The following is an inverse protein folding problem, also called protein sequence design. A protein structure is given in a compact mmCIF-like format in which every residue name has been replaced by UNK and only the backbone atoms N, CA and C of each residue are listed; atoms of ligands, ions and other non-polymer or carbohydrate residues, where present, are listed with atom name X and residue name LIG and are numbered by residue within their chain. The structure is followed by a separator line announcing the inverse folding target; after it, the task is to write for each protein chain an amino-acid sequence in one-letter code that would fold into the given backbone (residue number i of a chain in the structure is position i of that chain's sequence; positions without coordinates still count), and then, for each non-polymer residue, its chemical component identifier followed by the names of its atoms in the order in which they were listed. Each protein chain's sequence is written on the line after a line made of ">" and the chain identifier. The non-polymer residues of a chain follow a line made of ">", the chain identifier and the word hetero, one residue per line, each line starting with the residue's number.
data_IF_675538837223
#
_entry.id   IF_675538837223
#
_cell.length_a   1.000
_cell.length_b   1.000
_cell.length_c   1.000
_cell.angle_alpha   90.00
_cell.angle_beta   90.00
_cell.angle_gamma   90.00
#
_symmetry.space_group_name_H-M   'P 1'
#
loop_
_entity.id
_entity.type
_entity.pdbx_description
1 polymer ?
#
# COMPACT_ATOMS: atom_id res chain seq x y z
N UNK A 1 15.29 22.63 -8.15
CA UNK A 1 14.32 23.30 -8.54
C UNK A 1 13.97 21.85 -9.45
N UNK A 2 13.12 21.33 -9.21
CA UNK A 2 12.51 20.03 -9.77
C UNK A 2 10.85 20.79 -10.04
N UNK A 3 11.07 21.17 -11.70
CA UNK A 3 9.63 21.48 -11.70
C UNK A 3 8.47 20.25 -11.86
N UNK A 4 7.66 20.54 -11.32
CA UNK A 4 6.56 19.86 -11.24
C UNK A 4 6.07 19.96 -12.64
N UNK A 5 6.31 18.84 -13.36
CA UNK A 5 5.48 19.11 -14.91
C UNK A 5 4.28 18.33 -14.77
N UNK A 6 3.74 19.27 -14.32
CA UNK A 6 1.79 19.20 -14.86
C UNK A 6 1.82 18.27 -16.25
N UNK A 7 1.38 17.06 -16.01
CA UNK A 7 1.43 16.37 -17.52
C UNK A 7 -0.14 16.95 -18.17
N UNK A 8 0.01 17.84 -18.97
CA UNK A 8 -1.00 18.41 -19.99
C UNK A 8 -2.04 17.42 -20.10
N UNK A 9 -1.68 16.47 -21.06
CA UNK A 9 -2.90 15.52 -20.31
C UNK A 9 -3.19 14.51 -19.85
N UNK A 10 -3.20 15.15 -18.61
CA UNK A 10 -3.81 14.27 -17.31
C UNK A 10 -5.02 14.89 -17.11
N UNK A 11 -5.43 15.82 -18.21
CA UNK A 11 -6.88 16.05 -18.05
C UNK A 11 -7.52 16.89 -18.78
N UNK A 12 -8.87 16.74 -19.26
CA UNK A 12 -9.45 17.55 -20.31
C UNK A 12 -9.58 18.87 -20.19
N UNK A 13 -9.97 19.76 -21.10
CA UNK A 13 -10.17 21.50 -21.00
C UNK A 13 -11.30 21.78 -19.71
N UNK A 14 -12.39 20.94 -19.38
CA UNK A 14 -12.75 21.29 -18.49
C UNK A 14 -12.10 20.40 -17.24
N UNK A 15 -10.85 20.06 -17.12
CA UNK A 15 -10.23 19.62 -16.06
C UNK A 15 -10.72 18.27 -15.31
N UNK A 16 -10.94 17.59 -16.01
CA UNK A 16 -11.40 15.89 -15.84
C UNK A 16 -10.24 15.00 -16.43
N UNK A 17 -10.12 14.15 -15.09
CA UNK A 17 -9.21 13.75 -14.80
C UNK A 17 -9.24 12.66 -16.22
N UNK A 18 -8.22 12.33 -17.17
CA UNK A 18 -8.18 11.94 -18.20
C UNK A 18 -7.08 10.27 -17.88
N UNK A 19 -7.84 9.09 -18.32
CA UNK A 19 -7.35 8.07 -18.03
C UNK A 19 -6.65 7.23 -19.45
N UNK A 20 -5.66 6.61 -19.05
CA UNK A 20 -5.02 5.77 -20.01
C UNK A 20 -5.81 4.64 -20.37
N UNK A 21 -6.21 4.46 -21.69
CA UNK A 21 -7.14 3.21 -21.97
C UNK A 21 -5.77 1.75 -22.40
N UNK A 22 -6.16 0.90 -21.91
CA UNK A 22 -5.61 -0.66 -22.15
C UNK A 22 -6.75 -1.70 -22.83
N UNK A 23 -6.29 -1.91 -23.14
CA UNK A 23 -6.62 -4.11 -23.94
C UNK A 23 -6.58 -4.83 -22.79
N UNK A 24 -7.40 -5.80 -23.24
CA UNK A 24 -6.90 -7.38 -21.82
C UNK A 24 -5.74 -7.82 -22.17
N UNK A 25 -5.08 -7.54 -22.32
CA UNK A 25 -3.31 -7.83 -22.35
C UNK A 25 -2.64 -6.65 -21.66
N UNK A 26 -3.26 -5.98 -21.33
CA UNK A 26 -2.86 -4.71 -20.05
C UNK A 26 -1.90 -3.50 -21.34
N UNK A 27 -2.38 -3.81 -22.81
CA UNK A 27 -1.20 -3.24 -23.68
C UNK A 27 -1.79 -1.81 -23.68
N UNK A 28 -1.30 -0.71 -23.68
CA UNK A 28 -1.92 0.83 -23.82
C UNK A 28 -2.69 0.72 -25.27
N UNK A 29 -3.73 1.34 -24.88
CA UNK A 29 -4.70 1.16 -26.42
C UNK A 29 -3.94 2.65 -27.30
N UNK A 30 -2.96 3.52 -26.68
CA UNK A 30 -2.92 4.98 -27.14
C UNK A 30 -4.28 5.76 -27.19
N UNK A 31 -4.99 5.47 -26.62
CA UNK A 31 -6.73 5.85 -26.07
C UNK A 31 -6.35 6.71 -25.07
N UNK A 32 -7.21 7.58 -24.97
CA UNK A 32 -7.76 8.29 -23.71
C UNK A 32 -8.79 8.12 -23.35
N UNK A 33 -9.49 8.05 -22.19
CA UNK A 33 -11.26 8.68 -21.47
C UNK A 33 -11.15 9.42 -20.45
N UNK A 34 -12.21 10.67 -20.53
CA UNK A 34 -12.00 11.50 -19.15
C UNK A 34 -13.11 10.46 -18.21
N UNK A 35 -13.01 10.69 -17.00
CA UNK A 35 -13.46 10.56 -15.60
C UNK A 35 -14.82 10.61 -15.80
N UNK A 36 -15.30 9.75 -15.69
CA UNK A 36 -17.47 9.58 -15.68
C UNK A 36 -17.70 9.81 -17.08
N UNK A 37 -16.77 9.32 -18.16
CA UNK A 37 -16.95 9.06 -19.38
C UNK A 37 -17.81 7.43 -19.27
N UNK A 38 -18.41 7.02 -20.31
CA UNK A 38 -18.44 5.49 -21.11
C UNK A 38 -17.62 4.58 -21.38
N UNK A 39 -17.32 3.65 -20.92
CA UNK A 39 -16.16 3.01 -21.24
C UNK A 39 -16.73 2.65 -22.94
N UNK A 40 -15.96 2.22 -23.82
CA UNK A 40 -16.00 1.28 -25.31
C UNK A 40 -16.03 -0.06 -24.08
N UNK A 41 -16.86 -1.05 -25.94
CA UNK A 41 -16.60 -2.42 -25.24
C UNK A 41 -14.87 -2.55 -25.50
N UNK A 42 -14.06 -3.74 -24.39
CA UNK A 42 -13.16 -4.14 -24.17
C UNK A 42 -12.13 -2.73 -23.77
N UNK A 43 -12.14 -1.79 -23.39
CA UNK A 43 -11.67 -0.55 -22.89
C UNK A 43 -11.49 -0.93 -21.14
N UNK A 44 -10.03 -1.19 -20.90
CA UNK A 44 -9.80 -1.44 -19.08
C UNK A 44 -8.91 -0.09 -19.35
N UNK A 45 -9.06 0.25 -17.82
CA UNK A 45 -7.91 1.12 -17.20
C UNK A 45 -7.36 0.75 -16.17
N UNK A 46 -6.60 1.38 -15.21
CA UNK A 46 -5.39 0.74 -14.40
C UNK A 46 -5.90 1.81 -13.42
N UNK A 47 -6.30 1.36 -11.88
CA UNK A 47 -6.25 1.63 -10.26
C UNK A 47 -4.93 1.23 -10.04
N UNK A 48 -4.38 2.20 -8.99
CA UNK A 48 -3.67 1.59 -8.04
C UNK A 48 -4.05 1.75 -6.55
N UNK A 49 -3.44 1.07 -6.06
CA UNK A 49 -3.53 1.33 -4.32
C UNK A 49 -2.76 1.25 -3.78
N UNK A 50 -1.95 1.59 -2.96
CA UNK A 50 -0.94 1.70 -1.82
C UNK A 50 -1.61 0.81 -0.47
N UNK A 51 -1.03 0.33 0.06
CA UNK A 51 -0.81 -0.25 1.09
C UNK A 51 0.74 -0.35 2.23
N UNK A 52 0.63 0.60 2.93
CA UNK A 52 1.64 0.75 4.31
C UNK A 52 0.90 0.10 5.06
N UNK A 53 2.14 -0.18 5.87
CA UNK A 53 2.12 -1.19 6.98
C UNK A 53 3.15 -0.75 8.15
N UNK A 54 2.45 -0.83 9.14
CA UNK A 54 3.88 -0.86 10.59
C UNK A 54 3.75 -2.23 10.93
N UNK A 55 5.02 -2.96 10.88
CA UNK A 55 5.36 -4.44 11.72
C UNK A 55 5.69 -4.04 12.81
N UNK A 56 5.04 -3.36 13.67
CA UNK A 56 5.65 -2.68 15.06
C UNK A 56 7.22 -3.29 15.81
N UNK A 57 7.57 -3.98 16.50
CA UNK A 57 8.84 -4.57 17.42
C UNK A 57 9.20 -6.04 16.69
N UNK A 58 7.88 -6.45 16.26
CA UNK A 58 8.18 -7.94 15.75
C UNK A 58 8.58 -7.60 14.33
N UNK A 59 10.06 -6.93 14.49
CA UNK A 59 10.84 -7.03 13.48
C UNK A 59 11.51 -8.40 12.75
N UNK A 60 10.74 -8.92 12.13
CA UNK A 60 11.12 -9.81 11.52
C UNK A 60 9.77 -10.36 11.20
N UNK A 61 8.89 -10.68 9.96
CA UNK A 61 8.48 -11.47 8.79
C UNK A 61 8.07 -12.55 9.71
N UNK A 62 6.89 -13.77 9.05
CA UNK A 62 6.79 -14.87 9.80
C UNK A 62 8.06 -15.98 9.77
N UNK A 63 9.33 -15.64 8.97
CA UNK A 63 10.58 -15.90 8.45
C UNK A 63 11.78 -15.89 9.35
N UNK A 64 11.76 -15.29 10.37
CA UNK A 64 12.91 -15.35 11.40
C UNK A 64 12.47 -15.42 12.51
N UNK A 65 12.75 -16.73 12.79
CA UNK A 65 12.96 -17.41 14.33
C UNK A 65 13.84 -17.54 14.41
N UNK A 66 14.54 -16.97 15.77
CA UNK A 66 15.91 -16.98 16.11
C UNK A 66 15.27 -16.64 17.71
N UNK A 67 15.12 -18.04 18.03
CA UNK A 67 14.53 -17.77 19.38
C UNK A 67 13.76 -19.04 19.76
N UNK A 68 13.64 -20.26 19.86
CA UNK A 68 13.76 -21.60 21.20
C UNK A 68 14.55 -21.49 21.69
N UNK A 69 14.09 -21.11 23.43
CA UNK A 69 14.37 -21.65 24.01
C UNK A 69 12.62 -22.14 25.41
N UNK A 70 12.63 -23.28 25.56
CA UNK A 70 11.59 -23.92 26.37
C UNK A 70 11.03 -23.43 28.00
N UNK A 71 10.53 -23.66 28.40
CA UNK A 71 9.90 -23.38 29.99
C UNK A 71 8.16 -23.76 30.13
N UNK A 72 7.76 -24.60 30.51
CA UNK A 72 6.41 -25.25 30.76
C UNK A 72 6.16 -24.24 31.96
N UNK A 73 5.09 -24.13 31.96
CA UNK A 73 3.87 -23.99 33.14
C UNK A 73 2.75 -23.07 33.50
N UNK A 74 1.74 -23.56 33.48
CA UNK A 74 0.61 -23.08 34.81
C UNK A 74 0.27 -21.84 35.01
N UNK A 75 -1.08 -20.48 34.82
CA UNK A 75 -2.34 -20.68 35.02
C UNK A 75 -2.95 -19.64 34.42
N UNK A 76 -4.69 -19.36 35.55
CA UNK A 76 -5.41 -18.63 34.78
C UNK A 76 -5.26 -17.45 35.58
N UNK A 77 -5.55 -16.53 34.43
CA UNK A 77 -5.18 -14.98 35.21
C UNK A 77 -6.31 -13.93 34.23
N UNK A 78 -7.76 -13.94 35.04
CA UNK A 78 -8.28 -12.78 34.27
C UNK A 78 -7.51 -11.14 34.38
N UNK A 79 -7.36 -10.66 33.27
CA UNK A 79 -6.95 -9.31 33.63
C UNK A 79 -7.31 -8.66 32.23
N UNK A 80 -8.03 -7.26 32.70
CA UNK A 80 -8.34 -6.31 32.11
C UNK A 80 -7.18 -5.45 31.40
N UNK A 81 -6.48 -4.97 30.13
CA UNK A 81 -5.53 -4.24 30.27
C UNK A 81 -4.68 -4.36 28.89
N UNK A 82 -4.50 -3.36 27.98
CA UNK A 82 -3.46 -2.70 27.26
C UNK A 82 -2.86 -4.27 25.96
N UNK A 83 -2.97 -3.12 24.39
CA UNK A 83 -2.57 -4.44 23.69
C UNK A 83 -1.30 -4.07 23.31
N UNK A 84 -0.74 -5.37 22.78
CA UNK A 84 0.81 -5.35 22.82
C UNK A 84 1.25 -4.41 21.86
N UNK A 85 2.06 -4.04 21.64
CA UNK A 85 2.58 -3.33 20.66
C UNK A 85 3.44 -4.47 19.46
N UNK A 86 2.80 -5.22 18.75
CA UNK A 86 3.47 -6.22 18.32
C UNK A 86 2.35 -6.90 17.04
N UNK A 87 1.73 -5.72 17.11
CA UNK A 87 0.56 -6.42 15.64
C UNK A 87 0.55 -5.41 14.43
N UNK A 88 0.58 -5.96 13.38
CA UNK A 88 0.77 -5.56 11.93
C UNK A 88 -0.65 -4.75 12.18
N UNK A 89 -0.35 -3.64 11.17
CA UNK A 89 -1.47 -2.82 11.43
C UNK A 89 -0.75 -1.69 9.93
N UNK A 90 -1.94 -1.69 9.13
CA UNK A 90 -2.44 -0.79 7.99
C UNK A 90 -2.54 0.65 8.29
N UNK A 91 -1.71 1.78 7.74
CA UNK A 91 -2.15 3.40 7.51
C UNK A 91 -3.60 2.85 6.94
N UNK A 92 -4.92 3.44 7.33
CA UNK A 92 -5.90 3.39 6.84
C UNK A 92 -6.25 4.97 6.51
N UNK A 93 -7.00 5.75 5.80
CA UNK A 93 -7.59 7.01 5.57
C UNK A 93 -9.01 6.92 5.36
N UNK A 94 -9.64 8.15 6.35
CA UNK A 94 -11.05 8.47 5.57
C UNK A 94 -10.85 9.58 5.06
N UNK A 95 -11.94 9.21 3.79
CA UNK A 95 -12.25 9.98 2.86
C UNK A 95 -13.15 11.33 3.10
N UNK A 96 -12.74 12.54 2.45
CA UNK A 96 -13.88 13.69 2.74
C UNK A 96 -15.05 13.58 2.44
N UNK A 97 -15.98 14.09 3.20
CA UNK A 97 -16.81 14.05 3.62
C UNK A 97 -18.02 14.62 1.79
N UNK A 98 -16.59 15.05 1.19
CA UNK A 98 -17.07 15.66 -0.09
C UNK A 98 -17.10 15.07 -1.16
N UNK A 99 -16.12 13.95 -0.90
CA UNK A 99 -15.45 12.91 -2.31
C UNK A 99 -16.74 12.72 -3.01
N UNK A 100 -17.17 12.85 -4.35
CA UNK A 100 -18.07 11.67 -4.73
C UNK A 100 -18.50 10.53 -5.27
N UNK A 101 -17.18 9.83 -5.19
CA UNK A 101 -17.19 8.31 -4.47
C UNK A 101 -17.08 7.71 -2.55
N UNK A 102 -18.10 7.17 -2.39
CA UNK A 102 -17.62 6.63 -1.03
C UNK A 102 -17.47 7.97 0.21
N UNK A 103 -18.00 9.33 0.20
CA UNK A 103 -18.19 10.46 0.77
C UNK A 103 -17.67 10.14 2.38
N UNK A 104 -16.55 10.06 3.58
CA UNK A 104 -16.56 10.01 4.91
C UNK A 104 -16.24 8.70 5.00
N UNK A 105 -16.23 7.54 4.65
CA UNK A 105 -15.69 5.98 4.68
C UNK A 105 -14.12 5.93 4.63
N UNK A 106 -14.14 5.12 5.65
CA UNK A 106 -12.49 4.36 5.31
C UNK A 106 -12.07 3.31 4.64
N UNK A 107 -11.07 4.05 4.11
CA UNK A 107 -10.37 3.00 3.22
C UNK A 107 -8.83 2.95 3.01
N UNK A 108 -8.19 1.67 2.14
CA UNK A 108 -6.85 1.18 2.38
C UNK A 108 -5.80 2.77 2.30
N UNK A 109 -4.98 2.33 2.33
CA UNK A 109 -4.01 3.81 2.64
C UNK A 109 -4.45 4.85 1.65
N UNK A 110 -3.92 4.31 0.32
CA UNK A 110 -4.34 5.40 -0.64
C UNK A 110 -4.66 4.39 -2.03
N UNK A 111 -5.83 5.19 -2.50
CA UNK A 111 -6.53 4.47 -3.97
C UNK A 111 -7.00 5.76 -4.85
N UNK A 112 -6.35 5.08 -6.23
CA UNK A 112 -6.18 6.23 -7.04
C UNK A 112 -6.74 5.45 -8.57
N UNK A 113 -6.36 6.26 -9.28
CA UNK A 113 -6.05 6.03 -11.36
C UNK A 113 -5.17 6.16 -11.73
N UNK A 114 -4.35 6.01 -12.58
CA UNK A 114 -3.53 6.03 -13.39
C UNK A 114 -3.73 7.06 -14.54
N UNK A 115 -3.03 8.20 -14.62
CA UNK A 115 -3.76 9.41 -15.53
C UNK A 115 -3.28 8.85 -16.68
N UNK A 116 -3.44 9.55 -18.09
CA UNK A 116 -3.06 9.66 -19.23
C UNK A 116 -1.73 9.60 -19.41
N UNK A 117 -1.11 8.55 -19.85
CA UNK A 117 0.84 8.34 -20.14
C UNK A 117 1.45 8.10 -18.92
N UNK A 118 0.76 8.10 -17.67
CA UNK A 118 1.23 7.39 -16.71
C UNK A 118 1.48 5.83 -16.39
N UNK A 119 2.63 5.57 -15.48
CA UNK A 119 2.63 4.50 -15.49
C UNK A 119 1.77 3.93 -14.10
N UNK A 120 1.84 2.65 -13.73
CA UNK A 120 1.23 1.95 -12.59
C UNK A 120 2.17 2.44 -11.46
N UNK A 121 3.30 2.82 -11.18
CA UNK A 121 4.33 3.34 -10.53
C UNK A 121 4.55 4.85 -10.32
N UNK A 122 4.43 5.61 -10.96
CA UNK A 122 4.67 6.65 -10.94
C UNK A 122 3.02 7.29 -10.58
N UNK A 123 1.76 6.55 -10.88
CA UNK A 123 0.25 6.77 -10.46
C UNK A 123 0.30 6.68 -8.87
N UNK A 124 1.01 5.90 -8.43
CA UNK A 124 0.76 5.35 -7.01
C UNK A 124 1.96 6.32 -6.06
N UNK A 125 3.26 7.02 -6.76
CA UNK A 125 3.44 7.87 -6.17
C UNK A 125 2.97 9.20 -6.26
N UNK A 126 2.04 9.44 -7.46
CA UNK A 126 1.76 11.02 -7.31
C UNK A 126 0.39 10.59 -6.29
N UNK A 127 -0.54 9.57 -6.30
CA UNK A 127 -1.58 9.73 -5.17
C UNK A 127 -1.67 9.54 -3.91
N UNK A 128 -0.09 8.71 -3.46
CA UNK A 128 0.61 8.88 -2.07
C UNK A 128 1.48 10.01 -1.72
N UNK A 129 1.50 11.54 -2.83
CA UNK A 129 2.34 12.72 -2.65
C UNK A 129 0.76 13.52 -2.50
N UNK A 130 -0.58 13.48 -3.35
CA UNK A 130 -1.86 13.99 -3.50
C UNK A 130 -2.85 13.96 -2.24
N UNK A 131 -2.56 12.36 -1.82
CA UNK A 131 -3.56 12.17 -0.18
C UNK A 131 -2.87 12.61 0.48
N UNK A 132 -1.55 12.03 1.00
CA UNK A 132 -0.67 11.83 2.06
C UNK A 132 0.47 12.87 2.94
N UNK A 133 1.05 13.66 1.41
CA UNK A 133 2.37 14.39 1.40
C UNK A 133 3.50 13.52 0.90
N UNK A 134 3.35 12.55 1.32
CA UNK A 134 4.61 11.47 1.17
C UNK A 134 5.38 11.63 -0.10
N UNK A 135 6.52 11.31 -0.14
CA UNK A 135 7.46 11.01 -1.51
C UNK A 135 7.66 9.73 -1.47
N UNK A 136 7.82 8.98 -2.22
CA UNK A 136 8.03 7.38 -2.41
C UNK A 136 8.79 7.46 -3.47
N UNK A 137 9.55 6.17 -3.69
CA UNK A 137 9.98 5.79 -4.95
C UNK A 137 10.18 4.18 -5.50
N UNK A 138 9.06 4.34 -6.68
CA UNK A 138 8.28 3.14 -7.10
C UNK A 138 9.20 2.60 -8.13
N UNK A 139 10.19 3.34 -8.78
CA UNK A 139 11.14 3.23 -9.89
C UNK A 139 11.23 1.73 -10.39
N UNK A 140 11.47 0.97 -11.08
CA UNK A 140 11.55 -0.28 -11.41
C UNK A 140 11.04 -1.71 -10.20
N UNK A 141 9.84 -0.71 -9.15
CA UNK A 141 9.40 -1.82 -8.31
C UNK A 141 7.93 -1.96 -9.23
N UNK A 142 7.87 -3.60 -8.84
CA UNK A 142 6.57 -4.30 -9.16
C UNK A 142 5.66 -4.23 -8.32
N UNK A 143 4.41 -4.13 -8.83
CA UNK A 143 3.33 -4.16 -7.84
C UNK A 143 3.60 -5.61 -7.28
N UNK A 144 3.07 -5.39 -5.93
CA UNK A 144 3.02 -7.18 -5.52
C UNK A 144 1.72 -7.72 -6.08
N UNK A 145 0.63 -7.33 -6.31
CA UNK A 145 -0.19 -8.24 -6.89
C UNK A 145 -1.37 -6.95 -7.77
N UNK A 146 -2.26 -8.13 -8.48
CA UNK A 146 -3.14 -7.46 -9.34
C UNK A 146 -4.42 -7.78 -9.47
N UNK A 147 -5.71 -7.12 -8.81
CA UNK A 147 -7.02 -7.48 -9.15
C UNK A 147 -7.57 -7.11 -10.27
N UNK A 148 -7.91 -8.04 -11.01
CA UNK A 148 -9.17 -7.43 -12.16
C UNK A 148 -10.51 -6.84 -11.95
N UNK A 149 -11.01 -6.00 -12.83
CA UNK A 149 -12.65 -5.82 -12.17
C UNK A 149 -13.59 -5.85 -14.01
N UNK A 150 -14.46 -5.22 -14.00
CA UNK A 150 -15.15 -5.47 -15.08
C UNK A 150 -14.57 -4.21 -16.11
N UNK A 151 -13.48 -2.87 -15.79
CA UNK A 151 -13.30 -2.07 -16.68
C UNK A 151 -12.04 -1.77 -16.64
N UNK A 152 -11.45 -2.73 -15.92
CA UNK A 152 -9.82 -2.28 -14.90
C UNK A 152 -9.19 -3.63 -15.01
N UNK A 153 -8.37 -3.10 -13.97
CA UNK A 153 -7.29 -4.00 -13.31
C UNK A 153 -6.46 -2.83 -12.07
N UNK A 154 -6.09 -3.52 -11.04
CA UNK A 154 -5.92 -2.71 -9.67
C UNK A 154 -4.66 -2.90 -9.00
N UNK A 155 -3.59 -2.41 -9.85
CA UNK A 155 -2.18 -2.82 -8.85
C UNK A 155 -2.11 -2.31 -7.56
N UNK A 156 -1.61 -3.27 -6.92
CA UNK A 156 -1.36 -2.95 -5.25
C UNK A 156 0.67 -3.30 -4.75
N UNK A 157 0.57 -1.84 -4.54
CA UNK A 157 1.98 -1.80 -4.02
C UNK A 157 2.10 -1.69 -2.18
N UNK A 158 2.33 -3.01 -1.63
CA UNK A 158 2.73 -3.01 -0.45
C UNK A 158 3.84 -2.66 -0.02
N UNK A 159 4.18 -1.36 1.22
CA UNK A 159 4.81 -1.02 1.58
C UNK A 159 5.23 -1.03 3.06
N UNK A 160 6.45 -1.14 3.31
CA UNK A 160 7.00 -0.82 5.14
C UNK A 160 7.45 0.36 5.40
N UNK A 161 6.67 1.04 6.99
CA UNK A 161 7.05 1.58 7.30
C UNK A 161 8.50 1.18 8.07
N UNK A 162 9.28 2.50 8.39
CA UNK A 162 10.24 1.91 9.38
C UNK A 162 9.85 2.17 10.77
N UNK A 163 10.32 1.05 11.77
CA UNK A 163 10.12 1.29 13.42
C UNK A 163 11.06 2.72 13.73
N UNK A 164 10.26 3.38 14.57
CA UNK A 164 11.07 4.55 14.95
C UNK A 164 12.02 4.07 15.93
N UNK A 165 13.14 3.93 15.47
CA UNK A 165 14.53 4.00 16.30
C UNK A 165 14.61 4.94 17.38
N UNK A 166 14.50 5.00 18.65
CA UNK A 166 15.01 5.83 19.64
C UNK A 166 16.36 6.73 19.68
N UNK A 167 16.82 6.72 18.56
CA UNK A 167 18.63 7.24 18.33
C UNK A 167 18.38 8.48 17.88
N UNK A 168 18.21 9.40 17.68
CA UNK A 168 17.47 10.57 16.85
C UNK A 168 18.79 11.24 16.67
N UNK A 169 19.70 10.88 16.45
CA UNK A 169 20.46 11.96 15.97
C UNK A 169 21.46 11.06 14.61
N UNK A 170 21.22 10.00 14.71
CA UNK A 170 21.52 9.18 13.37
C UNK A 170 20.45 9.61 12.00
N UNK A 171 19.22 9.71 12.25
CA UNK A 171 18.36 10.11 11.57
C UNK A 171 18.31 11.09 10.62
N UNK A 172 18.50 12.51 11.83
CA UNK A 172 19.22 13.25 10.76
C UNK A 172 19.98 13.87 10.39
N UNK A 173 20.96 12.91 9.95
CA UNK A 173 22.13 13.10 9.10
C UNK A 173 22.14 11.78 7.65
N UNK A 174 21.00 10.52 7.87
CA UNK A 174 20.55 10.21 7.06
C UNK A 174 20.01 10.11 5.84
N UNK A 175 18.80 11.55 6.46
CA UNK A 175 17.69 12.12 5.99
C UNK A 175 18.50 12.87 4.96
N UNK A 176 19.91 13.50 4.57
CA UNK A 176 20.57 14.50 3.90
C UNK A 176 21.13 13.82 2.97
N UNK A 177 21.24 12.34 2.63
CA UNK A 177 22.40 11.69 2.18
C UNK A 177 22.08 10.37 1.43
N UNK A 178 20.48 10.12 1.29
CA UNK A 178 20.13 8.99 0.69
C UNK A 178 19.42 8.78 -0.50
N UNK A 179 19.76 10.01 -0.62
CA UNK A 179 19.12 10.24 -2.52
C UNK A 179 20.31 10.17 -3.68
N UNK A 180 21.74 9.72 -3.42
CA UNK A 180 22.91 9.08 -3.96
C UNK A 180 23.45 7.52 -3.92
N UNK A 181 22.73 7.12 -4.16
CA UNK A 181 23.88 5.73 -4.58
C UNK A 181 22.93 4.34 -3.83
N UNK A 182 22.72 3.50 -5.07
CA UNK A 182 23.11 2.20 -4.93
C UNK A 182 21.58 0.48 -4.76
N UNK A 183 21.16 0.22 -5.81
CA UNK A 183 20.30 -0.54 -6.07
C UNK A 183 20.93 -1.99 -5.16
N UNK A 184 19.79 -2.14 -3.60
CA UNK A 184 19.49 -3.59 -3.33
C UNK A 184 18.83 -2.77 -2.13
N UNK A 185 17.41 -2.63 -1.99
CA UNK A 185 16.71 -2.56 -0.89
C UNK A 185 16.14 -3.54 -0.18
N UNK A 186 16.84 -4.14 1.18
CA UNK A 186 15.68 -3.82 2.44
C UNK A 186 16.49 -3.27 3.90
N UNK A 187 15.90 -1.87 3.93
CA UNK A 187 15.84 -2.00 5.58
C UNK A 187 14.82 -0.74 5.40
N UNK A 188 13.39 -1.83 5.79
CA UNK A 188 11.99 -0.51 5.75
C UNK A 188 12.03 0.10 4.36
N UNK A 189 10.44 -0.12 3.28
CA UNK A 189 10.96 0.58 2.35
C UNK A 189 10.51 1.91 2.49
N UNK A 190 10.02 2.56 3.66
CA UNK A 190 9.94 3.64 3.82
C UNK A 190 10.57 4.23 5.46
N UNK A 191 10.90 5.51 5.90
CA UNK A 191 11.68 5.73 7.12
C UNK A 191 10.02 5.27 8.15
N UNK A 192 10.39 5.87 9.13
CA UNK A 192 8.98 5.60 10.21
C UNK A 192 8.11 6.61 9.99
N UNK A 193 7.14 6.70 10.34
CA UNK A 193 5.67 7.39 9.94
C UNK A 193 5.58 7.84 10.82
N UNK A 194 5.35 8.95 11.41
CA UNK A 194 4.75 9.38 12.57
C UNK A 194 3.18 10.66 11.75
N UNK A 195 2.28 10.43 12.04
CA UNK A 195 0.42 10.38 11.90
C UNK A 195 0.61 12.04 11.73
N UNK A 196 1.47 12.76 12.38
CA UNK A 196 1.53 14.36 12.51
C UNK A 196 2.26 14.90 11.26
N UNK A 197 3.09 13.89 10.85
CA UNK A 197 3.98 14.39 9.19
C UNK A 197 3.42 14.40 8.30
N UNK A 198 1.90 13.71 8.09
CA UNK A 198 1.24 13.62 7.00
C UNK A 198 0.60 14.92 6.73
N UNK A 199 0.25 14.97 5.07
CA UNK A 199 -0.59 16.40 4.83
C UNK A 199 -1.73 15.89 5.12
N UNK A 200 -2.47 15.44 6.47
CA UNK A 200 -3.39 15.04 6.27
C UNK A 200 -4.02 16.17 7.57
N UNK A 201 -5.04 17.11 7.30
CA UNK A 201 -6.29 16.65 6.64
C UNK A 201 -5.85 17.79 5.10
N UNK A 202 -6.86 17.07 4.50
CA UNK A 202 -6.65 17.89 2.93
C UNK A 202 -7.75 18.03 2.38
N UNK A 203 -7.73 18.29 1.13
CA UNK A 203 -9.14 18.02 0.00
C UNK A 203 -9.78 16.94 -0.40
N UNK A 204 -8.71 15.84 0.08
CA UNK A 204 -8.64 14.63 -0.40
C UNK A 204 -9.34 13.25 0.76
N UNK A 205 -8.35 13.62 1.73
CA UNK A 205 -7.93 12.71 2.81
C UNK A 205 -8.83 13.99 4.81
N UNK A 206 -9.89 12.99 4.96
CA UNK A 206 -9.84 14.04 6.40
C UNK A 206 -9.09 13.53 7.34
N UNK A 207 -9.06 12.04 7.75
CA UNK A 207 -8.48 11.63 8.95
C UNK A 207 -7.48 10.07 8.20
N UNK A 208 -6.52 9.76 8.99
CA UNK A 208 -5.84 8.69 8.82
C UNK A 208 -5.49 8.12 10.08
N UNK A 209 -4.86 6.98 10.26
CA UNK A 209 -4.84 5.98 11.44
C UNK A 209 -4.26 4.85 11.54
N UNK A 210 -3.48 4.29 12.13
CA UNK A 210 -2.94 3.02 12.21
C UNK A 210 -4.03 2.10 12.74
N UNK A 211 -4.62 0.90 11.70
CA UNK A 211 -5.79 -0.07 12.13
C UNK A 211 -4.90 -1.27 11.83
N UNK A 212 -5.19 -2.23 12.87
CA UNK A 212 -5.14 -3.65 12.59
C UNK A 212 -6.21 -4.88 11.42
N UNK A 213 -5.43 -5.83 11.19
CA UNK A 213 -6.51 -6.24 10.26
C UNK A 213 -8.00 -6.65 11.15
N UNK A 214 -8.25 -6.94 12.32
CA UNK A 214 -9.46 -6.98 13.35
C UNK A 214 -10.29 -6.12 13.46
N UNK A 215 -9.56 -4.87 13.29
CA UNK A 215 -10.04 -2.90 13.57
C UNK A 215 -10.51 -3.21 12.01
N UNK A 216 -9.89 -3.10 10.72
CA UNK A 216 -10.25 -2.75 9.50
C UNK A 216 -11.67 -3.58 9.37
N UNK A 217 -11.56 -5.32 9.90
CA UNK A 217 -12.93 -5.99 9.49
C UNK A 217 -14.39 -5.21 10.49
N UNK A 218 -13.94 -5.07 11.94
CA UNK A 218 -15.05 -4.46 12.43
C UNK A 218 -15.47 -3.19 11.44
N UNK A 219 -14.75 -2.16 11.32
CA UNK A 219 -14.80 -1.32 10.60
C UNK A 219 -16.34 -1.35 9.36
N UNK A 220 -15.40 -2.27 8.77
CA UNK A 220 -15.94 -2.71 7.44
C UNK A 220 -17.23 -3.62 7.61
N UNK A 221 -17.57 -4.36 8.79
CA UNK A 221 -18.77 -4.67 9.59
C UNK A 221 -19.82 -3.83 9.68
N UNK A 222 -19.26 -2.67 10.17
CA UNK A 222 -20.16 -1.83 10.53
C UNK A 222 -20.60 -0.50 9.59
N UNK A 223 -20.00 -1.14 8.45
CA UNK A 223 -20.65 -0.03 7.20
C UNK A 223 -19.69 0.91 7.12
N UNK A 224 -18.90 1.40 8.16
CA UNK A 224 -17.57 2.15 7.79
C UNK A 224 -16.69 2.42 7.22
N UNK A 225 -16.38 1.38 6.33
CA UNK A 225 -14.96 0.63 5.78
C UNK A 225 -15.88 0.79 4.07
N UNK A 226 -15.12 1.54 2.81
CA UNK A 226 -15.30 0.68 1.64
C UNK A 226 -15.57 -0.73 1.38
N UNK A 227 -16.46 -1.29 0.73
CA UNK A 227 -17.04 -2.42 0.85
C UNK A 227 -16.01 -3.81 0.22
N UNK A 228 -14.72 -3.94 0.72
CA UNK A 228 -14.20 -4.66 0.26
C UNK A 228 -14.30 -6.23 0.68
N UNK A 229 -14.01 -7.31 -0.10
CA UNK A 229 -14.21 -8.64 0.57
C UNK A 229 -13.80 -8.84 1.58
N UNK A 230 -14.46 -9.81 2.50
CA UNK A 230 -13.16 -9.83 3.62
C UNK A 230 -11.99 -10.74 3.24
N UNK A 231 -12.03 -11.39 2.52
CA UNK A 231 -10.70 -12.38 1.98
C UNK A 231 -9.79 -11.85 1.27
N UNK A 232 -10.23 -10.16 0.74
CA UNK A 232 -9.65 -9.25 -0.09
C UNK A 232 -8.39 -8.43 0.70
N UNK A 233 -9.02 -8.01 1.83
CA UNK A 233 -8.07 -7.43 3.02
C UNK A 233 -7.33 -8.76 3.69
N UNK A 234 -7.91 -10.50 3.77
CA UNK A 234 -7.06 -11.08 4.73
C UNK A 234 -5.99 -11.18 3.42
N UNK A 235 -6.03 -11.26 2.25
CA UNK A 235 -4.95 -11.57 1.16
C UNK A 235 -3.76 -10.20 1.32
N UNK A 236 -4.41 -9.57 0.89
CA UNK A 236 -3.44 -7.93 1.86
C UNK A 236 -2.04 -8.00 2.88
N UNK A 237 -3.42 -8.55 3.85
CA UNK A 237 -2.10 -8.68 4.79
C UNK A 237 -1.38 -9.45 4.56
N UNK A 238 -1.87 -10.91 4.27
CA UNK A 238 -1.05 -12.27 3.83
C UNK A 238 0.28 -12.15 3.34
N UNK A 239 -0.25 -11.07 1.99
CA UNK A 239 0.68 -11.12 1.00
C UNK A 239 2.29 -9.81 1.88
N UNK A 240 2.15 -9.24 2.42
CA UNK A 240 2.64 -8.56 3.48
C UNK A 240 4.21 -9.04 3.31
N UNK A 241 5.24 -8.21 2.94
CA UNK A 241 6.69 -8.79 2.88
C UNK A 241 6.82 -10.36 1.91
N UNK A 242 5.83 -10.83 1.24
CA UNK A 242 5.57 -11.81 0.52
C UNK A 242 4.84 -11.63 -0.99
N UNK A 243 5.55 -11.90 -1.86
CA UNK A 243 5.34 -11.55 -3.19
C UNK A 243 4.73 -12.86 -3.66
N UNK A 244 5.57 -14.11 -3.52
CA UNK A 244 5.11 -15.18 -3.79
C UNK A 244 3.83 -15.82 -3.35
N UNK A 245 2.99 -16.19 -4.08
CA UNK A 245 1.63 -16.92 -3.80
C UNK A 245 1.45 -18.38 -2.96
N UNK A 246 3.38 -19.42 -2.95
CA UNK A 246 3.21 -20.02 -2.57
C UNK A 246 4.37 -20.06 -1.26
N UNK A 247 4.34 -20.56 -0.33
CA UNK A 247 4.84 -20.59 1.05
C UNK A 247 5.55 -21.84 0.67
N UNK A 248 7.20 -20.81 0.03
CA UNK A 248 8.36 -21.28 0.14
C UNK A 248 9.04 -21.52 1.45
N UNK A 249 9.15 -20.34 1.99
CA UNK A 249 9.96 -20.18 3.44
C UNK A 249 9.35 -20.69 4.22
N UNK A 250 9.86 -21.80 4.67
CA UNK A 250 10.11 -21.93 6.45
C UNK A 250 10.37 -23.61 6.92
N UNK A 251 10.09 -24.07 6.04
CA UNK A 251 9.93 -25.82 6.36
C UNK A 251 10.60 -26.23 4.84
N UNK A 252 12.31 -26.15 4.83
CA UNK A 252 12.93 -27.29 3.94
C UNK A 252 12.83 -27.72 2.15
N UNK A 253 12.07 -26.92 1.93
CA UNK A 253 11.10 -27.20 0.25
C UNK A 253 10.11 -28.52 0.78
N UNK A 254 9.75 -28.93 -0.43
CA UNK A 254 9.78 -30.39 -0.25
C UNK A 254 11.68 -31.06 -1.00
N UNK A 255 11.70 -31.98 -0.37
CA UNK A 255 12.82 -32.96 -0.61
C UNK A 255 13.07 -32.71 -2.32
N UNK A 256 14.05 -32.18 -2.85
CA UNK A 256 14.11 -31.86 -4.02
C UNK A 256 13.46 -30.43 -5.01
N UNK A 257 12.85 -29.83 -4.19
CA UNK A 257 12.06 -28.43 -4.86
C UNK A 257 13.54 -27.26 -4.12
N UNK A 258 14.41 -26.97 -4.99
CA UNK A 258 15.07 -25.94 -4.50
C UNK A 258 14.33 -24.62 -5.51
N UNK A 259 14.88 -23.93 -4.52
CA UNK A 259 14.23 -21.92 -4.84
C UNK A 259 14.26 -21.86 -6.59
N UNK A 260 16.30 -22.15 -6.86
CA UNK A 260 16.57 -22.14 -7.86
C UNK A 260 15.83 -22.30 -8.97
N UNK A 261 14.94 -23.21 -8.69
CA UNK A 261 14.13 -24.25 -9.51
C UNK A 261 12.72 -23.43 -10.03
N UNK A 262 12.38 -22.64 -9.34
CA UNK A 262 11.15 -21.67 -9.86
C UNK A 262 11.26 -19.87 -10.33
N UNK A 263 12.32 -19.86 -10.82
CA UNK A 263 12.52 -18.65 -11.68
C UNK A 263 12.44 -17.46 -10.72
#
# INVERSE_FOLDING_TARGET
>A
MTQTHENPDAADDSGREMWSMYDADRIPTGTTMARGDQFRPGELHMVVHVCIFDWGSAGVGPGSAAGLNSGAGSRAGSGTGTGSGDEVRMLIQRRTDHKAGWPGMWDVTVGGSATAGESSARGAEREVYEELGLRIDLTGTRPSFTFNFRHGFDDFYLLRAGSCTTDTRANQRANHRANVATNIAPATDLPPIELADLAVPNDEVAEVRWATRAEIHALRDAGEFIPYRPSAIDFVFDMLGRNDILDLADEGGRPGTDIADFG
#
